data_IF_114743710507
#
_entry.id   IF_114743710507
#
_cell.length_a   1.000
_cell.length_b   1.000
_cell.length_c   1.000
_cell.angle_alpha   90.00
_cell.angle_beta   90.00
_cell.angle_gamma   90.00
#
_symmetry.space_group_name_H-M   'P 1'
#
loop_
_entity.id
_entity.type
_entity.pdbx_description
1 polymer ?
#
# COMPACT_ATOMS: atom_id res chain seq x y z
N UNK A 1 5.74 11.20 -0.99
CA UNK A 1 5.37 12.63 -1.76
C UNK A 1 6.53 13.27 -2.30
N UNK A 2 7.83 13.48 -2.06
CA UNK A 2 8.73 14.45 -2.26
C UNK A 2 9.11 13.45 -3.69
N UNK A 3 9.28 12.30 -3.60
CA UNK A 3 9.99 11.11 -4.60
C UNK A 3 8.85 10.86 -5.96
N UNK A 4 7.64 10.85 -5.43
CA UNK A 4 6.14 10.81 -6.34
C UNK A 4 6.21 11.95 -7.16
N UNK A 5 6.32 13.20 -6.20
CA UNK A 5 6.11 14.64 -7.27
C UNK A 5 7.29 14.47 -7.99
N UNK A 6 8.13 14.25 -7.72
CA UNK A 6 9.47 14.49 -8.69
C UNK A 6 9.81 13.32 -9.84
N UNK A 7 8.67 12.09 -9.56
CA UNK A 7 8.80 11.63 -11.01
C UNK A 7 7.33 11.99 -11.74
N UNK A 8 6.75 12.71 -11.36
CA UNK A 8 5.27 12.79 -11.56
C UNK A 8 5.11 13.97 -12.31
N UNK A 9 6.16 15.01 -13.04
CA UNK A 9 6.63 15.57 -13.83
C UNK A 9 6.76 15.20 -15.14
N UNK A 10 7.81 13.97 -15.04
CA UNK A 10 8.70 13.30 -16.42
C UNK A 10 7.18 12.18 -16.96
N UNK A 11 6.52 11.63 -15.94
CA UNK A 11 5.23 10.63 -15.85
C UNK A 11 4.19 11.24 -16.99
N UNK A 12 4.04 12.65 -16.42
CA UNK A 12 3.12 13.09 -16.64
C UNK A 12 2.63 13.47 -18.28
N UNK A 13 4.46 14.24 -18.77
CA UNK A 13 4.93 14.71 -19.56
C UNK A 13 4.79 13.32 -20.95
N UNK A 14 5.42 12.42 -20.36
CA UNK A 14 5.42 10.92 -21.45
C UNK A 14 4.24 10.37 -21.92
N UNK A 15 3.01 10.45 -20.59
CA UNK A 15 1.68 10.49 -21.31
C UNK A 15 0.97 11.25 -21.98
N UNK A 16 1.31 12.63 -22.84
CA UNK A 16 1.04 13.54 -23.02
C UNK A 16 1.21 13.23 -24.43
N UNK A 17 2.58 12.99 -24.81
CA UNK A 17 3.29 12.46 -26.02
C UNK A 17 2.51 11.38 -27.13
N UNK A 18 2.07 11.59 -28.15
CA UNK A 18 2.18 10.66 -28.96
C UNK A 18 2.48 8.83 -29.15
N UNK A 19 1.64 8.12 -28.97
CA UNK A 19 2.09 6.63 -28.10
C UNK A 19 3.08 6.26 -29.78
N UNK A 20 2.59 6.86 -31.01
CA UNK A 20 3.41 6.23 -32.07
C UNK A 20 5.25 6.30 -32.17
N UNK A 21 5.58 7.85 -31.37
CA UNK A 21 6.67 8.29 -31.13
C UNK A 21 7.53 7.58 -29.93
N UNK A 22 7.01 6.34 -29.54
CA UNK A 22 7.23 5.71 -28.42
C UNK A 22 8.41 4.61 -28.72
N UNK A 23 9.67 4.01 -28.06
CA UNK A 23 10.27 3.39 -28.64
C UNK A 23 9.35 1.87 -27.52
N UNK A 24 9.54 1.01 -27.84
CA UNK A 24 9.73 -0.20 -26.64
C UNK A 24 10.22 -0.37 -25.44
N UNK A 25 11.23 0.54 -25.85
CA UNK A 25 11.93 0.36 -24.22
C UNK A 25 11.58 2.23 -23.57
N UNK A 26 11.05 2.76 -23.94
CA UNK A 26 10.28 3.88 -23.18
C UNK A 26 9.04 3.83 -23.15
N UNK A 27 8.05 2.78 -23.21
CA UNK A 27 6.92 2.25 -22.58
C UNK A 27 7.68 1.69 -21.51
N UNK A 28 8.44 0.42 -21.58
CA UNK A 28 9.20 -0.20 -20.48
C UNK A 28 9.40 0.66 -19.43
N UNK A 29 10.19 1.70 -19.33
CA UNK A 29 10.67 2.77 -18.67
C UNK A 29 9.97 3.44 -17.79
N UNK A 30 8.65 4.25 -18.66
CA UNK A 30 7.58 5.33 -18.35
C UNK A 30 6.97 4.19 -17.25
N UNK A 31 6.56 2.68 -17.93
CA UNK A 31 5.78 1.95 -17.09
C UNK A 31 6.40 1.57 -15.76
N UNK A 32 7.80 1.30 -15.59
CA UNK A 32 8.34 1.37 -14.19
C UNK A 32 8.27 1.97 -13.73
N UNK A 33 8.48 3.35 -14.01
CA UNK A 33 9.02 4.36 -13.09
C UNK A 33 7.17 5.03 -12.86
N UNK A 34 6.24 4.83 -13.58
CA UNK A 34 4.91 5.07 -12.82
C UNK A 34 4.19 4.08 -11.90
N UNK A 35 5.01 2.99 -11.92
CA UNK A 35 4.55 1.78 -10.57
C UNK A 35 5.45 1.94 -9.63
N UNK A 36 6.60 3.46 -9.84
CA UNK A 36 7.02 3.64 -8.34
C UNK A 36 6.80 4.94 -8.27
N UNK A 37 6.24 5.67 -8.80
CA UNK A 37 5.52 6.67 -8.75
C UNK A 37 4.02 6.77 -7.67
N UNK A 38 3.32 5.65 -8.05
CA UNK A 38 2.19 5.49 -7.40
C UNK A 38 2.57 4.13 -6.32
N UNK A 39 3.87 3.88 -5.60
CA UNK A 39 4.11 3.11 -5.05
C UNK A 39 4.50 4.53 -3.78
N UNK A 40 5.49 5.42 -4.37
CA UNK A 40 6.00 6.33 -3.26
C UNK A 40 4.64 7.74 -3.29
N UNK A 41 3.54 7.47 -3.36
CA UNK A 41 2.55 8.13 -3.19
C UNK A 41 1.65 7.74 -2.14
N UNK A 42 1.31 6.34 -2.30
CA UNK A 42 0.29 5.52 -1.39
C UNK A 42 1.50 5.41 -0.48
N UNK A 43 2.57 5.40 -0.61
CA UNK A 43 3.35 4.78 0.91
C UNK A 43 3.54 5.88 1.85
N UNK A 44 3.85 7.21 1.02
CA UNK A 44 4.13 8.58 1.87
C UNK A 44 2.92 8.66 2.30
N UNK A 45 1.53 8.39 1.87
CA UNK A 45 0.53 8.61 2.53
C UNK A 45 -0.07 7.98 3.30
N UNK A 46 0.46 6.45 3.63
CA UNK A 46 0.08 5.56 4.80
C UNK A 46 1.18 5.91 5.61
N UNK A 47 2.44 6.38 5.89
CA UNK A 47 3.17 6.69 6.95
C UNK A 47 2.69 7.77 7.85
N UNK A 48 1.60 9.27 6.65
CA UNK A 48 0.96 10.22 7.67
C UNK A 48 0.21 9.79 8.18
N UNK A 49 -1.07 8.90 7.69
CA UNK A 49 -1.86 8.37 8.68
C UNK A 49 -1.36 7.38 9.77
N UNK A 50 -0.19 6.51 9.32
CA UNK A 50 0.34 5.90 10.60
C UNK A 50 0.80 6.90 11.55
N UNK A 51 1.46 7.86 11.64
CA UNK A 51 2.44 8.86 12.01
C UNK A 51 1.23 9.49 13.48
N UNK A 52 -0.31 10.43 12.33
CA UNK A 52 -0.99 10.89 13.10
C UNK A 52 -2.03 9.67 14.11
N UNK A 53 -2.04 8.99 13.71
CA UNK A 53 -2.88 7.46 14.57
C UNK A 53 -1.99 7.25 15.76
N UNK A 54 -0.66 7.57 16.25
CA UNK A 54 0.43 7.63 16.68
C UNK A 54 0.45 8.40 17.57
N UNK A 55 0.04 9.89 17.34
CA UNK A 55 -0.53 11.05 17.77
C UNK A 55 -1.49 10.76 18.93
N UNK A 56 -2.57 9.98 17.86
CA UNK A 56 -3.92 10.16 18.90
C UNK A 56 -3.47 8.45 19.49
N UNK A 57 -2.68 8.03 20.21
CA UNK A 57 -2.60 6.93 21.04
C UNK A 57 -3.31 5.96 20.10
N UNK A 58 -3.25 5.52 18.53
CA UNK A 58 -3.59 4.61 18.51
C UNK A 58 -2.14 4.01 17.45
N UNK A 59 -2.32 2.54 17.11
CA UNK A 59 -1.12 1.68 16.26
C UNK A 59 -1.84 1.07 15.27
N UNK A 60 -1.67 1.43 14.40
CA UNK A 60 -1.89 0.56 12.83
C UNK A 60 -0.46 0.21 12.49
N UNK A 61 -0.66 -0.61 11.67
CA UNK A 61 0.23 -1.94 10.97
C UNK A 61 0.69 -1.15 9.37
N UNK A 62 1.86 -1.46 9.39
CA UNK A 62 2.34 -0.54 8.27
C UNK A 62 2.04 -1.38 6.75
N UNK A 63 1.36 -0.32 6.11
CA UNK A 63 0.74 -0.41 4.82
C UNK A 63 1.66 -1.11 3.52
N UNK A 64 3.03 -0.68 3.87
CA UNK A 64 4.10 -1.27 2.75
C UNK A 64 5.25 -2.07 3.12
N UNK A 65 5.31 -2.94 2.50
CA UNK A 65 6.30 -3.89 2.77
C UNK A 65 7.77 -4.49 1.78
N UNK A 66 8.49 -3.14 0.99
CA UNK A 66 9.37 -3.34 0.15
C UNK A 66 8.34 -4.31 -0.80
N UNK A 67 7.48 -4.35 -1.84
CA UNK A 67 7.20 -4.62 -2.02
C UNK A 67 7.24 -5.29 -3.59
N UNK A 68 8.19 -4.33 -4.20
CA UNK A 68 9.07 -4.67 -5.66
C UNK A 68 10.37 -5.99 -5.30
N UNK A 69 10.47 -5.98 -3.88
CA UNK A 69 11.57 -7.34 -3.54
C UNK A 69 10.98 -8.31 -3.67
N UNK A 70 9.64 -8.76 -3.94
CA UNK A 70 8.82 -9.68 -3.65
C UNK A 70 9.12 -11.07 -5.26
N UNK A 71 8.95 -12.10 -4.56
CA UNK A 71 9.82 -12.73 -5.65
C UNK A 71 8.16 -13.99 -6.32
N UNK A 72 7.33 -13.46 -5.43
CA UNK A 72 5.92 -13.98 -6.75
C UNK A 72 4.90 -12.70 -6.38
N UNK A 73 4.09 -12.92 -7.35
CA UNK A 73 2.64 -11.63 -7.16
C UNK A 73 1.93 -12.52 -5.56
N UNK A 74 1.97 -12.99 -5.32
CA UNK A 74 1.60 -13.74 -4.35
C UNK A 74 2.13 -12.84 -2.62
N UNK A 75 3.62 -12.85 -3.25
CA UNK A 75 4.15 -12.02 -2.10
C UNK A 75 3.98 -10.75 -1.99
N UNK A 76 3.97 -10.44 -3.09
CA UNK A 76 3.63 -8.86 -3.57
C UNK A 76 2.53 -8.03 -3.10
N UNK A 77 1.17 -9.02 -3.15
CA UNK A 77 -0.21 -8.46 -2.44
C UNK A 77 0.26 -8.73 -1.24
N UNK A 78 1.00 -9.42 -0.56
CA UNK A 78 1.12 -9.80 0.98
C UNK A 78 2.30 -8.40 1.78
N UNK A 79 3.01 -7.45 0.45
CA UNK A 79 3.77 -6.15 1.41
C UNK A 79 3.26 -5.22 0.36
N UNK A 80 2.42 -5.14 -0.16
CA UNK A 80 1.46 -3.47 -1.28
C UNK A 80 0.39 -3.88 -0.63
N UNK A 81 0.11 -2.74 -0.24
CA UNK A 81 -1.64 -2.03 0.84
C UNK A 81 -2.29 -3.45 1.14
N UNK A 82 -1.29 -3.56 2.26
CA UNK A 82 -1.65 -4.63 3.35
C UNK A 82 -3.21 -4.66 3.71
N UNK A 83 -3.59 -3.58 4.45
CA UNK A 83 -4.36 -3.21 4.92
C UNK A 83 -5.97 -3.49 3.82
N UNK A 84 -5.74 -3.30 2.81
CA UNK A 84 -6.80 -3.15 1.76
C UNK A 84 -6.91 -4.17 0.74
N UNK A 85 -5.46 -5.20 0.81
CA UNK A 85 -4.84 -6.62 0.24
C UNK A 85 -5.59 -7.30 1.13
N UNK A 86 -5.58 -7.42 2.42
CA UNK A 86 -6.43 -8.42 3.67
C UNK A 86 -7.42 -8.34 3.26
N UNK A 87 -7.81 -7.16 3.32
CA UNK A 87 -9.59 -7.00 3.63
C UNK A 87 -9.97 -7.38 2.68
N UNK A 88 -10.04 -7.45 1.06
CA UNK A 88 -10.53 -7.72 -0.17
C UNK A 88 -10.32 -9.33 0.00
N UNK A 89 -8.90 -10.15 0.77
CA UNK A 89 -8.51 -11.34 1.10
C UNK A 89 -9.90 -11.81 1.60
N UNK A 90 -10.34 -11.52 2.41
CA UNK A 90 -10.97 -11.47 3.84
C UNK A 90 -12.65 -11.37 3.80
N UNK A 91 -13.19 -10.19 3.18
CA UNK A 91 -14.35 -10.21 3.25
C UNK A 91 -14.87 -10.46 2.08
N UNK A 92 -14.42 -9.98 0.59
CA UNK A 92 -14.56 -10.38 -1.00
C UNK A 92 -14.05 -11.87 -1.43
N UNK A 93 -12.53 -12.10 -1.28
CA UNK A 93 -12.09 -13.16 -2.06
C UNK A 93 -12.47 -14.62 -1.71
N UNK A 94 -12.28 -14.72 -0.42
CA UNK A 94 -12.75 -15.91 0.29
C UNK A 94 -14.33 -16.12 0.40
N UNK A 95 -15.48 -15.28 0.86
CA UNK A 95 -16.52 -15.71 0.79
C UNK A 95 -17.47 -15.92 -0.53
N UNK A 96 -16.68 -15.36 -1.79
CA UNK A 96 -16.96 -15.63 -3.20
C UNK A 96 -16.40 -16.62 -3.58
N UNK A 97 -15.19 -17.58 -2.90
CA UNK A 97 -14.52 -19.20 -2.83
C UNK A 97 -15.03 -19.86 -2.03
N UNK A 98 -16.23 -19.91 -0.89
CA UNK A 98 -16.54 -20.51 -0.58
C UNK A 98 -15.51 -20.93 0.91
N UNK A 99 -15.05 -20.14 1.54
CA UNK A 99 -13.72 -20.51 1.86
C UNK A 99 -14.28 -19.42 3.31
N UNK A 100 -13.71 -19.90 4.50
CA UNK A 100 -14.03 -19.09 5.82
C UNK A 100 -13.12 -18.12 5.73
N UNK A 101 -13.58 -16.86 6.17
CA UNK A 101 -12.59 -15.76 6.30
C UNK A 101 -11.49 -15.98 7.36
N UNK A 102 -10.26 -15.95 6.43
CA UNK A 102 -9.06 -15.61 7.80
C UNK A 102 -9.01 -14.09 8.58
N UNK A 103 -8.85 -14.19 10.24
CA UNK A 103 -9.04 -13.64 10.70
C UNK A 103 -7.60 -12.73 10.82
N UNK A 104 -7.19 -11.66 9.62
CA UNK A 104 -6.08 -10.80 9.49
C UNK A 104 -6.17 -9.70 9.20
N UNK A 105 -7.12 -9.50 8.78
CA UNK A 105 -7.41 -8.25 8.38
C UNK A 105 -8.48 -7.23 9.53
N UNK A 106 -8.57 -7.97 10.89
CA UNK A 106 -9.65 -7.29 12.35
C UNK A 106 -8.23 -7.05 12.91
N UNK A 107 -6.99 -7.43 13.10
CA UNK A 107 -5.63 -6.90 13.91
C UNK A 107 -5.63 -5.49 13.83
N UNK A 108 -6.04 -4.78 12.19
CA UNK A 108 -5.64 -3.21 12.15
C UNK A 108 -6.38 -2.40 13.53
N UNK A 109 -7.46 -2.47 13.50
CA UNK A 109 -7.94 -1.38 14.68
C UNK A 109 -8.72 -2.35 15.69
N UNK A 110 -8.97 -3.76 16.02
CA UNK A 110 -9.03 -4.37 17.02
C UNK A 110 -7.55 -4.57 18.35
N UNK A 111 -6.66 -4.57 17.40
CA UNK A 111 -5.17 -4.40 18.00
C UNK A 111 -5.07 -3.07 18.64
N UNK A 112 -5.07 -2.18 18.22
CA UNK A 112 -4.48 -0.44 17.90
C UNK A 112 -6.06 -0.59 19.39
N UNK A 113 -7.54 -0.70 19.41
CA UNK A 113 -8.42 -0.48 20.93
C UNK A 113 -7.58 -1.05 21.70
N UNK A 114 -7.07 -2.54 21.57
CA UNK A 114 -6.62 -3.25 22.84
C UNK A 114 -5.29 -3.03 23.18
N UNK A 115 -4.48 -2.42 22.35
CA UNK A 115 -2.86 -1.97 23.05
C UNK A 115 -3.39 -0.31 23.42
N UNK A 116 -4.20 0.05 23.16
CA UNK A 116 -4.60 1.72 23.68
C UNK A 116 -5.43 1.42 25.24
N UNK A 117 -6.32 0.23 25.10
CA UNK A 117 -6.89 -0.08 26.56
C UNK A 117 -5.77 -0.34 27.42
N UNK A 118 -4.99 -1.46 27.15
CA UNK A 118 -3.90 -1.78 27.64
C UNK A 118 -2.85 -1.23 28.78
N UNK A 119 -2.57 0.27 27.60
CA UNK A 119 -1.59 1.52 27.91
C UNK A 119 -2.20 2.58 29.06
N UNK A 120 -3.75 2.25 28.85
CA UNK A 120 -4.40 3.38 29.56
C UNK A 120 -4.23 2.45 31.19
N UNK A 121 -4.22 1.09 31.12
CA UNK A 121 -4.21 0.20 32.35
C UNK A 121 -3.51 0.54 33.06
N UNK A 122 -2.26 1.39 32.34
CA UNK A 122 -0.71 1.15 33.20
C UNK A 122 -0.45 2.44 33.53
N UNK A 123 -1.12 3.52 33.88
CA UNK A 123 -1.08 4.79 34.02
C UNK A 123 -2.06 4.90 35.65
#
# INVERSE_FOLDING_TARGET
MVLADSLALSIDEAFQLDPATFSAADVWFTTILFGFQIYFDFSGYSDMAIGSARLLGLRFPDNFNYPYLARSPKEFWGRWHISLSSWIRDYLYLPLTGQKFRTQSTEGLGEAASDQARNAALL
#
